data_IF_161452224046
#
_entry.id   IF_161452224046
#
_cell.length_a   1.000
_cell.length_b   1.000
_cell.length_c   1.000
_cell.angle_alpha   90.00
_cell.angle_beta   90.00
_cell.angle_gamma   90.00
#
_symmetry.space_group_name_H-M   'P 1'
#
loop_
_entity.id
_entity.type
_entity.pdbx_description
1 polymer ?
#
# COMPACT_ATOMS: atom_id res chain seq x y z
N UNK A 1 14.03 17.85 18.25
CA UNK A 1 13.41 16.91 19.07
C UNK A 1 12.91 16.78 20.08
N UNK A 2 11.83 16.06 19.18
CA UNK A 2 10.39 16.60 19.70
C UNK A 2 10.01 14.88 20.45
N UNK A 3 10.04 15.22 21.93
CA UNK A 3 9.85 13.76 22.56
C UNK A 3 7.96 13.83 22.97
N UNK A 4 7.95 12.50 21.87
CA UNK A 4 6.22 11.91 21.65
C UNK A 4 6.29 10.99 23.74
N UNK A 5 5.61 12.04 24.47
CA UNK A 5 5.08 11.22 25.89
C UNK A 5 4.34 9.79 25.41
N UNK A 6 5.79 8.90 26.04
CA UNK A 6 5.01 7.42 26.40
C UNK A 6 4.09 6.88 26.66
N UNK A 7 3.38 7.57 27.40
CA UNK A 7 1.88 7.63 27.94
C UNK A 7 0.41 7.84 26.89
N UNK A 8 1.00 8.50 26.21
CA UNK A 8 -0.01 8.83 25.16
C UNK A 8 -0.33 7.79 23.65
N UNK A 9 1.19 7.24 23.89
CA UNK A 9 1.30 6.11 23.16
C UNK A 9 0.84 4.90 23.34
N UNK A 10 0.79 4.47 24.59
CA UNK A 10 0.11 3.40 25.02
C UNK A 10 -1.48 3.47 25.13
N UNK A 11 -1.92 4.28 25.68
CA UNK A 11 -3.46 4.52 25.11
C UNK A 11 -4.00 4.12 23.51
N UNK A 12 -3.02 4.54 22.55
CA UNK A 12 -3.25 4.53 21.35
C UNK A 12 -3.22 3.15 20.77
N UNK A 13 -2.36 2.11 21.45
CA UNK A 13 -1.83 0.48 21.42
C UNK A 13 -3.67 -0.40 21.49
N UNK A 14 -3.87 -0.18 23.13
CA UNK A 14 -4.84 -0.70 23.64
C UNK A 14 -5.91 -0.59 22.82
N UNK A 15 -5.98 0.57 22.13
CA UNK A 15 -7.09 1.39 20.94
C UNK A 15 -7.33 0.64 19.67
N UNK A 16 -6.12 0.04 18.84
CA UNK A 16 -5.91 -0.47 18.08
C UNK A 16 -6.44 -2.13 18.37
N UNK A 17 -5.71 -3.12 19.22
CA UNK A 17 -5.82 -4.25 19.24
C UNK A 17 -7.32 -4.40 20.46
N UNK A 18 -7.76 -3.80 20.73
CA UNK A 18 -9.47 -3.54 20.95
C UNK A 18 -10.34 -3.66 19.82
N UNK A 19 -9.85 -2.35 19.03
CA UNK A 19 -10.43 -2.48 17.35
C UNK A 19 -10.57 -3.86 16.77
N UNK A 20 -9.36 -4.66 16.62
CA UNK A 20 -8.91 -5.54 15.76
C UNK A 20 -9.83 -6.88 16.54
N UNK A 21 -9.75 -6.91 17.58
CA UNK A 21 -10.25 -8.03 18.57
C UNK A 21 -12.10 -8.09 18.34
N UNK A 22 -12.29 -6.48 18.62
CA UNK A 22 -14.02 -6.75 18.19
C UNK A 22 -14.48 -7.06 16.76
N UNK A 23 -13.19 -6.48 15.56
CA UNK A 23 -13.47 -7.00 14.27
C UNK A 23 -13.36 -8.27 13.82
N UNK A 24 -12.75 -9.34 14.74
CA UNK A 24 -12.81 -10.74 14.69
C UNK A 24 -14.23 -11.20 15.36
N UNK A 25 -14.09 -10.79 16.02
CA UNK A 25 -15.46 -10.96 17.38
C UNK A 25 -16.83 -10.67 16.53
N UNK A 26 -16.85 -9.66 15.60
CA UNK A 26 -18.07 -9.61 14.81
C UNK A 26 -17.92 -9.67 12.95
N UNK A 27 -17.06 -10.77 13.16
CA UNK A 27 -16.78 -11.11 11.67
C UNK A 27 -16.53 -10.59 11.01
N UNK A 28 -15.89 -9.29 10.86
CA UNK A 28 -15.80 -8.56 10.04
C UNK A 28 -14.22 -8.92 8.89
N UNK A 29 -13.35 -9.85 9.82
CA UNK A 29 -12.27 -10.76 9.28
C UNK A 29 -11.93 -11.38 10.27
N UNK A 30 -11.47 -12.32 9.92
CA UNK A 30 -10.71 -13.57 10.51
C UNK A 30 -9.43 -13.11 11.65
N UNK A 31 -8.87 -12.62 11.09
CA UNK A 31 -7.67 -12.34 12.40
C UNK A 31 -7.04 -10.89 11.15
N UNK A 32 -6.09 -10.31 11.97
CA UNK A 32 -4.91 -9.15 11.47
C UNK A 32 -3.81 -9.79 12.22
N UNK A 33 -2.76 -8.99 11.42
CA UNK A 33 -1.51 -8.72 12.06
C UNK A 33 -1.48 -6.83 11.88
N UNK A 34 -0.80 -6.65 12.61
CA UNK A 34 -0.58 -4.79 12.97
C UNK A 34 0.73 -4.51 13.41
N UNK A 35 0.92 -3.21 13.37
CA UNK A 35 2.06 -3.40 13.60
C UNK A 35 2.25 -1.17 12.96
N UNK A 36 3.37 -0.19 14.02
CA UNK A 36 2.97 0.81 14.22
C UNK A 36 4.49 1.31 14.61
N UNK A 37 5.22 2.06 13.34
CA UNK A 37 6.16 2.68 14.09
C UNK A 37 6.91 3.49 12.47
N UNK A 38 7.97 3.90 12.42
CA UNK A 38 8.36 5.12 12.04
C UNK A 38 9.93 4.76 11.16
N UNK A 39 10.72 5.24 10.57
CA UNK A 39 11.91 4.63 9.31
C UNK A 39 12.97 4.23 10.04
N UNK A 40 12.82 4.17 11.58
CA UNK A 40 14.04 4.13 12.53
C UNK A 40 13.71 2.22 12.76
N UNK A 41 12.24 2.16 13.47
CA UNK A 41 11.89 1.19 14.64
C UNK A 41 10.59 0.62 14.14
N UNK A 42 10.14 -0.38 14.57
CA UNK A 42 8.78 -0.66 14.93
C UNK A 42 8.89 -0.47 16.20
N UNK A 43 7.71 0.69 16.85
CA UNK A 43 7.02 0.81 18.18
C UNK A 43 6.08 0.30 18.79
N UNK A 44 5.58 -0.79 18.05
CA UNK A 44 4.51 -1.60 18.76
C UNK A 44 3.95 -2.61 17.18
N UNK A 45 3.50 -3.71 17.55
CA UNK A 45 2.76 -4.67 16.91
C UNK A 45 2.02 -5.82 17.55
N UNK A 46 0.75 -6.24 16.98
CA UNK A 46 0.12 -7.45 17.52
C UNK A 46 -0.69 -8.27 16.61
N UNK A 47 -0.97 -9.49 16.80
CA UNK A 47 -1.87 -9.77 15.96
C UNK A 47 -3.59 -10.44 17.30
N UNK A 48 -4.60 -10.48 16.40
CA UNK A 48 -5.66 -10.95 16.70
C UNK A 48 -6.45 -12.34 16.00
N UNK A 49 -6.94 -13.15 16.08
CA UNK A 49 -8.21 -13.87 15.20
C UNK A 49 -7.27 -15.29 15.06
N UNK A 50 -7.27 -15.61 13.77
CA UNK A 50 -7.19 -16.72 13.45
C UNK A 50 -6.80 -16.75 11.77
N UNK A 51 -5.89 -17.79 11.80
CA UNK A 51 -5.42 -17.80 9.86
C UNK A 51 -6.58 -18.15 8.94
N UNK A 52 -7.34 -19.44 9.17
CA UNK A 52 -8.57 -19.56 8.87
C UNK A 52 -9.89 -20.18 9.44
N UNK A 53 -10.62 -19.34 9.45
CA UNK A 53 -12.20 -19.80 10.14
C UNK A 53 -12.56 -21.19 10.34
N UNK A 54 -12.38 -21.73 8.99
CA UNK A 54 -12.55 -23.15 9.10
C UNK A 54 -11.37 -24.60 10.03
N UNK A 55 -10.21 -23.65 10.26
CA UNK A 55 -9.39 -24.46 11.22
C UNK A 55 -8.88 -23.37 12.22
N UNK A 56 -9.55 -23.55 13.30
CA UNK A 56 -9.68 -22.50 14.16
C UNK A 56 -7.96 -22.86 15.42
N UNK A 57 -7.79 -23.71 15.01
CA UNK A 57 -6.26 -24.28 15.49
C UNK A 57 -5.47 -23.32 15.30
N UNK A 58 -5.42 -22.85 13.92
CA UNK A 58 -4.65 -21.93 13.34
C UNK A 58 -4.45 -20.59 13.88
N UNK A 59 -3.83 -20.48 14.57
CA UNK A 59 -3.53 -18.92 15.07
C UNK A 59 -3.20 -17.51 14.29
N UNK A 60 -3.44 -16.14 14.46
CA UNK A 60 -3.23 -15.47 13.68
C UNK A 60 -1.38 -15.06 14.41
N UNK A 61 -0.61 -14.88 13.60
CA UNK A 61 0.62 -15.11 13.48
C UNK A 61 1.86 -13.92 13.05
N UNK A 62 2.52 -12.44 14.12
CA UNK A 62 3.31 -11.82 13.12
C UNK A 62 3.86 -12.07 12.13
N UNK A 63 4.62 -13.10 12.03
CA UNK A 63 4.67 -14.26 10.66
C UNK A 63 3.74 -14.13 9.30
N UNK A 64 3.37 -13.98 10.13
CA UNK A 64 1.96 -14.42 8.97
C UNK A 64 2.06 -13.83 7.31
N UNK A 65 2.60 -14.72 6.20
CA UNK A 65 2.43 -14.51 5.47
C UNK A 65 1.06 -14.01 4.23
N UNK A 66 1.01 -12.66 3.99
CA UNK A 66 -0.51 -12.48 3.04
C UNK A 66 0.23 -11.92 1.79
N UNK A 67 -0.90 -12.19 1.11
CA UNK A 67 -0.92 -11.36 -0.18
C UNK A 67 -1.02 -10.00 -0.62
N UNK A 68 0.61 -9.39 -0.91
CA UNK A 68 0.20 -8.19 -1.16
C UNK A 68 -0.85 -7.44 -1.91
N UNK A 69 -1.54 -8.05 -2.66
CA UNK A 69 -2.53 -7.71 -3.64
C UNK A 69 -1.83 -6.12 -3.76
N UNK A 70 -2.90 -4.99 -3.58
CA UNK A 70 -2.62 -3.56 -4.05
C UNK A 70 -1.85 -3.21 -3.96
N UNK A 71 -1.14 -3.31 -2.39
CA UNK A 71 0.14 -3.08 -2.12
C UNK A 71 1.07 -2.86 -3.58
N UNK A 72 0.92 -3.86 -3.91
CA UNK A 72 1.77 -4.56 -4.94
C UNK A 72 2.32 -2.68 -6.02
N UNK A 73 1.29 -2.31 -6.22
CA UNK A 73 1.27 -0.77 -6.40
C UNK A 73 2.62 -0.06 -6.37
N UNK A 74 2.31 0.36 -5.13
CA UNK A 74 3.51 1.00 -4.18
C UNK A 74 4.73 0.55 -4.20
N UNK A 75 4.89 -0.82 -3.66
CA UNK A 75 6.22 -1.60 -3.43
C UNK A 75 6.92 -2.26 -4.28
N UNK A 76 6.22 -2.26 -5.65
CA UNK A 76 6.58 -3.04 -6.95
C UNK A 76 7.09 -1.86 -8.22
N UNK A 77 5.79 -1.50 -8.51
CA UNK A 77 5.19 -0.55 -9.18
C UNK A 77 6.06 0.91 -9.10
N UNK A 78 6.08 1.25 -8.48
CA UNK A 78 6.31 2.89 -7.60
C UNK A 78 7.81 2.83 -7.64
N UNK A 79 8.53 1.70 -6.94
CA UNK A 79 9.93 1.64 -6.76
C UNK A 79 10.51 1.45 -7.60
N UNK A 80 9.89 0.23 -8.46
CA UNK A 80 10.76 0.16 -10.24
C UNK A 80 10.89 2.04 -10.80
N UNK A 81 9.37 2.38 -10.43
CA UNK A 81 9.35 3.33 -11.84
C UNK A 81 10.18 4.52 -11.40
N UNK A 82 10.11 4.94 -9.55
CA UNK A 82 10.98 6.12 -8.88
C UNK A 82 12.68 5.98 -9.27
N UNK A 83 12.86 4.54 -9.27
CA UNK A 83 14.21 4.48 -9.91
C UNK A 83 14.68 4.95 -11.06
N UNK A 84 13.73 4.52 -11.97
CA UNK A 84 14.31 4.90 -13.49
C UNK A 84 14.64 6.62 -13.49
N UNK A 85 12.70 7.19 -12.66
CA UNK A 85 12.87 8.87 -12.45
C UNK A 85 13.79 9.19 -11.61
N UNK A 86 14.12 8.72 -10.80
CA UNK A 86 15.94 9.41 -10.06
C UNK A 86 16.85 9.13 -10.88
N UNK A 87 17.44 8.35 -11.88
CA UNK A 87 18.17 8.01 -12.83
C UNK A 87 18.44 9.40 -14.01
N UNK A 88 16.63 9.75 -14.17
CA UNK A 88 16.72 10.39 -15.58
C UNK A 88 16.23 9.74 -16.70
N UNK A 89 15.85 8.54 -16.77
CA UNK A 89 15.77 7.41 -17.18
C UNK A 89 14.38 7.13 -18.32
N UNK A 90 13.30 8.04 -17.23
CA UNK A 90 12.12 8.37 -17.26
C UNK A 90 11.51 9.87 -16.84
N UNK A 91 10.81 9.98 -17.67
CA UNK A 91 9.89 11.55 -17.43
C UNK A 91 8.98 11.01 -17.06
N UNK A 92 7.59 11.67 -15.84
CA UNK A 92 6.77 11.01 -15.52
C UNK A 92 5.78 11.91 -16.55
N UNK A 93 6.32 12.92 -16.97
CA UNK A 93 5.47 13.77 -17.52
C UNK A 93 5.36 13.83 -18.72
N UNK A 94 6.11 12.82 -19.46
CA UNK A 94 6.12 12.23 -20.74
C UNK A 94 5.57 12.02 -21.44
N UNK A 95 4.20 11.62 -22.55
CA UNK A 95 3.42 10.79 -23.03
C UNK A 95 3.94 9.17 -23.13
N UNK A 96 3.77 7.94 -23.04
CA UNK A 96 3.92 6.76 -22.56
C UNK A 96 3.98 6.02 -24.00
N UNK A 97 4.08 6.98 -25.09
CA UNK A 97 3.92 6.52 -26.41
C UNK A 97 5.40 7.41 -27.14
N UNK A 98 5.69 7.95 -26.12
CA UNK A 98 6.69 8.15 -26.72
C UNK A 98 8.30 7.40 -26.69
N UNK A 99 8.05 6.53 -25.89
CA UNK A 99 8.65 5.38 -25.17
C UNK A 99 8.58 4.08 -24.82
N UNK A 100 7.05 3.81 -25.32
CA UNK A 100 6.28 2.60 -24.63
C UNK A 100 5.76 2.54 -26.47
N UNK A 101 6.19 1.37 -27.37
CA UNK A 101 5.66 1.36 -28.77
C UNK A 101 4.55 0.94 -28.71
N UNK A 102 4.50 -0.26 -28.18
CA UNK A 102 3.20 -0.83 -28.07
C UNK A 102 1.57 -0.10 -27.26
N UNK A 103 1.80 1.12 -27.19
CA UNK A 103 0.86 1.63 -26.62
C UNK A 103 0.47 3.34 -28.19
N UNK A 104 1.67 3.24 -28.87
CA UNK A 104 1.14 4.01 -30.15
C UNK A 104 0.13 4.19 -31.00
N UNK A 105 -0.18 4.56 -31.56
CA UNK A 105 -1.88 5.15 -31.84
C UNK A 105 -2.79 4.84 -30.72
N UNK A 106 -2.22 3.93 -29.78
CA UNK A 106 -3.69 3.89 -28.97
C UNK A 106 -4.37 5.15 -27.74
N UNK A 107 -5.01 5.16 -27.14
CA UNK A 107 -5.53 5.71 -26.47
C UNK A 107 -4.53 6.41 -25.12
N UNK A 108 -3.79 5.01 -24.58
CA UNK A 108 -3.22 5.18 -23.40
C UNK A 108 -1.63 5.43 -23.85
N UNK A 109 -1.56 6.18 -25.49
CA UNK A 109 -0.47 6.36 -26.10
C UNK A 109 -0.37 8.12 -25.45
N UNK A 110 -1.18 8.93 -25.21
CA UNK A 110 -1.34 10.04 -24.75
C UNK A 110 -1.59 10.21 -23.18
N UNK A 111 -1.40 9.47 -22.55
CA UNK A 111 -1.49 9.61 -21.39
C UNK A 111 0.12 9.39 -20.53
N UNK A 112 0.56 10.09 -19.48
CA UNK A 112 1.64 9.71 -18.60
C UNK A 112 2.05 9.24 -17.65
N UNK A 113 3.15 8.59 -17.52
CA UNK A 113 3.67 7.91 -16.25
C UNK A 113 2.66 8.07 -15.44
N UNK A 114 2.59 9.60 -14.84
CA UNK A 114 2.59 10.38 -13.79
C UNK A 114 0.93 10.18 -13.41
N UNK A 115 -0.08 10.18 -14.91
CA UNK A 115 -1.31 9.85 -14.81
C UNK A 115 -1.94 8.48 -14.63
N UNK A 116 -0.66 7.63 -15.44
CA UNK A 116 -1.58 6.19 -14.96
C UNK A 116 -1.16 5.48 -13.16
N UNK A 117 0.25 5.91 -13.01
CA UNK A 117 0.84 5.55 -11.84
C UNK A 117 -0.66 6.15 -10.57
N UNK A 118 -0.99 7.46 -10.78
CA UNK A 118 -2.34 8.58 -9.65
C UNK A 118 -3.49 7.93 -10.01
N UNK A 119 -3.76 6.91 -11.15
CA UNK A 119 -5.41 7.01 -11.47
C UNK A 119 -6.26 7.98 -11.66
N UNK A 120 -5.19 8.85 -12.96
CA UNK A 120 -6.21 10.02 -13.16
C UNK A 120 -6.04 10.07 -14.47
N UNK A 121 -7.03 11.06 -14.64
CA UNK A 121 -7.83 10.94 -16.48
C UNK A 121 -6.28 11.65 -17.60
N UNK A 122 -6.24 10.97 -18.64
CA UNK A 122 -5.86 11.56 -19.64
C UNK A 122 -6.35 13.34 -19.78
N UNK A 123 -6.10 14.35 -19.91
CA UNK A 123 -6.72 15.42 -20.91
C UNK A 123 -7.29 15.05 -21.82
N UNK A 124 -8.21 15.43 -21.83
CA UNK A 124 -9.58 15.55 -22.65
C UNK A 124 -8.86 16.52 -23.87
N UNK A 125 -8.07 15.76 -24.91
CA UNK A 125 -7.31 16.06 -26.09
C UNK A 125 -8.67 16.16 -27.08
N UNK A 126 -10.03 16.81 -26.76
CA UNK A 126 -10.88 16.99 -28.07
C UNK A 126 -10.37 17.55 -29.37
N UNK A 127 -10.28 16.42 -30.37
CA UNK A 127 -10.21 17.03 -31.93
C UNK A 127 -11.22 18.03 -32.45
N UNK A 128 -10.67 18.85 -33.17
CA UNK A 128 -11.58 19.40 -33.92
C UNK A 128 -11.97 18.37 -35.42
#
# INVERSE_FOLDING_TARGET
MHTVNRETMTYRIDSIEQLLSEGVRDKVHPGAVWAVGDTADIHASGSTGVLDPNDPGAPMRPDTIFDAASLTKILAVWASIGAFWEEGRLDLDTPLGTFWSEVDGHPLGVVTARQLLTHTDAPITGGR
#
